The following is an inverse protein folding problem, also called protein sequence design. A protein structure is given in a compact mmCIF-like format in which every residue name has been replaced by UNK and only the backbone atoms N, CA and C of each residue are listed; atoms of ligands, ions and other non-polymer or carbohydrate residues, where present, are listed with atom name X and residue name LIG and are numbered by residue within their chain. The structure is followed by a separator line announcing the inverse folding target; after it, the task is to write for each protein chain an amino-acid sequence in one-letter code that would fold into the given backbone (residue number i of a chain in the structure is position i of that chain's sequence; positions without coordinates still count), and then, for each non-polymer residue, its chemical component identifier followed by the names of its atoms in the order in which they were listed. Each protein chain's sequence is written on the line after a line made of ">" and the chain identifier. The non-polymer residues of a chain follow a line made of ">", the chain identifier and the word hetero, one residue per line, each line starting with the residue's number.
data_IF_315303322924
#
_entry.id   IF_315303322924
#
_cell.length_a   1.000
_cell.length_b   1.000
_cell.length_c   1.000
_cell.angle_alpha   90.00
_cell.angle_beta   90.00
_cell.angle_gamma   90.00
#
_symmetry.space_group_name_H-M   'P 1'
#
loop_
_entity.id
_entity.type
_entity.pdbx_description
1 polymer ?
#
# COMPACT_ATOMS: atom_id res chain seq x y z
N UNK A 1 -13.78 -14.26 24.17
CA UNK A 1 -12.87 -15.13 23.55
C UNK A 1 -12.77 -14.46 22.10
N UNK A 2 -11.97 -13.92 21.89
CA UNK A 2 -12.02 -12.78 20.43
C UNK A 2 -11.28 -14.48 19.45
N UNK A 3 -12.64 -14.54 18.86
CA UNK A 3 -11.66 -15.60 17.76
C UNK A 3 -11.22 -14.82 16.69
N UNK A 4 -9.96 -14.98 17.25
CA UNK A 4 -8.93 -14.02 15.98
C UNK A 4 -8.36 -15.03 14.45
N UNK A 5 -8.88 -14.32 13.41
CA UNK A 5 -8.94 -14.44 12.39
C UNK A 5 -7.73 -14.55 11.67
N UNK A 6 -6.70 -15.50 11.58
CA UNK A 6 -5.61 -15.85 11.06
C UNK A 6 -5.46 -14.97 9.43
N UNK A 7 -6.49 -14.72 9.21
CA UNK A 7 -6.71 -14.05 7.49
C UNK A 7 -6.03 -12.48 7.91
N UNK A 8 -6.75 -11.96 8.91
CA UNK A 8 -6.51 -10.34 9.35
C UNK A 8 -5.23 -10.35 9.57
N UNK A 9 -4.79 -11.13 10.33
CA UNK A 9 -3.33 -11.33 11.23
C UNK A 9 -2.40 -11.06 10.04
N UNK A 10 -2.63 -11.80 9.03
CA UNK A 10 -1.60 -11.24 7.60
C UNK A 10 -1.62 -10.29 6.89
N UNK A 11 -2.53 -9.78 6.98
CA UNK A 11 -3.28 -8.97 5.97
C UNK A 11 -2.25 -7.25 7.56
N UNK A 12 -2.81 -7.57 8.56
CA UNK A 12 -2.16 -6.68 9.69
C UNK A 12 -0.33 -6.62 9.45
N UNK A 13 0.30 -7.71 9.23
CA UNK A 13 1.49 -7.71 9.39
C UNK A 13 2.18 -7.15 7.85
N UNK A 14 1.44 -7.51 6.74
CA UNK A 14 1.61 -6.98 5.77
C UNK A 14 1.79 -5.42 5.26
N UNK A 15 0.97 -4.65 6.19
CA UNK A 15 0.75 -3.05 6.46
C UNK A 15 2.48 -2.66 7.85
N UNK A 16 2.38 -3.32 8.90
CA UNK A 16 2.98 -2.95 9.87
C UNK A 16 4.51 -3.30 9.17
N UNK A 17 4.92 -4.13 8.51
CA UNK A 17 5.77 -4.48 7.63
C UNK A 17 6.39 -3.16 6.75
N UNK A 18 4.81 -2.85 6.14
CA UNK A 18 4.97 -1.42 4.92
C UNK A 18 5.89 -0.18 5.65
N UNK A 19 4.95 -0.13 6.88
CA UNK A 19 5.12 1.16 8.09
C UNK A 19 6.99 0.43 8.24
N UNK A 20 7.40 -0.69 8.75
CA UNK A 20 8.64 -0.39 9.28
C UNK A 20 9.67 -0.09 7.83
N UNK A 21 9.50 -0.67 7.34
CA UNK A 21 10.01 -0.77 5.85
C UNK A 21 10.05 0.61 5.33
N UNK A 22 9.04 1.91 5.71
CA UNK A 22 8.61 3.45 5.30
C UNK A 22 10.04 3.65 6.53
N UNK A 23 10.00 3.18 7.61
CA UNK A 23 10.66 3.94 8.68
C UNK A 23 12.61 3.63 8.57
N UNK A 24 12.51 2.76 8.43
CA UNK A 24 13.68 2.43 7.49
C UNK A 24 14.48 2.65 6.61
N UNK A 25 13.61 3.17 5.32
CA UNK A 25 14.38 4.12 4.14
C UNK A 25 14.37 5.66 4.81
N UNK A 26 13.35 6.15 6.09
CA UNK A 26 13.79 7.40 6.46
C UNK A 26 15.08 7.31 7.31
N UNK A 27 15.63 6.60 7.77
CA UNK A 27 16.42 6.34 8.99
C UNK A 27 17.71 6.58 8.07
N UNK A 28 17.67 5.28 6.69
CA UNK A 28 18.91 5.18 6.07
C UNK A 28 19.43 6.91 5.23
N UNK A 29 18.45 7.62 4.25
CA UNK A 29 18.26 8.85 4.12
C UNK A 29 18.71 10.41 5.22
N UNK A 30 17.94 9.86 6.34
CA UNK A 30 18.56 11.30 7.60
C UNK A 30 20.15 10.35 7.30
N UNK A 31 20.69 9.62 8.12
CA UNK A 31 21.56 9.05 8.75
C UNK A 31 22.82 8.86 7.71
N UNK A 32 22.47 8.65 6.36
CA UNK A 32 23.90 8.30 4.87
C UNK A 32 23.71 9.12 4.24
N UNK A 33 25.44 9.41 3.80
CA UNK A 33 25.22 10.21 2.51
C UNK A 33 25.48 9.15 1.70
N UNK A 34 24.34 8.80 0.59
CA UNK A 34 24.25 8.70 -0.66
C UNK A 34 24.31 9.01 -1.80
N UNK A 35 25.01 7.97 -2.90
CA UNK A 35 25.20 8.57 -4.28
C UNK A 35 23.89 8.92 -4.80
N UNK A 36 23.89 9.57 -6.14
CA UNK A 36 22.41 10.32 -6.38
C UNK A 36 21.75 9.17 -6.60
N UNK A 37 21.87 8.11 -7.54
CA UNK A 37 21.22 7.00 -7.51
C UNK A 37 20.85 6.28 -6.33
N UNK A 38 21.22 5.99 -5.23
CA UNK A 38 20.37 5.50 -3.76
C UNK A 38 19.95 6.69 -3.60
N UNK A 39 19.92 8.04 -3.25
CA UNK A 39 19.34 9.09 -3.20
C UNK A 39 17.58 8.69 -3.75
N UNK A 40 18.01 9.05 -5.08
CA UNK A 40 16.75 8.78 -6.31
C UNK A 40 16.14 7.78 -5.25
N UNK A 41 16.24 6.42 -5.35
CA UNK A 41 15.37 5.06 -5.05
C UNK A 41 14.69 4.90 -3.70
N UNK A 42 15.87 5.66 -2.32
CA UNK A 42 15.05 6.05 -1.45
C UNK A 42 14.25 7.22 -1.34
N UNK A 43 13.90 8.36 -2.57
CA UNK A 43 13.47 9.22 -2.54
C UNK A 43 11.76 8.53 -3.01
N UNK A 44 12.14 7.50 -3.82
CA UNK A 44 10.57 7.05 -4.54
C UNK A 44 9.94 5.79 -3.61
N UNK A 45 11.00 4.89 -2.54
CA UNK A 45 11.08 4.21 -1.72
C UNK A 45 9.48 4.13 -0.95
N UNK A 46 9.22 5.29 -0.54
CA UNK A 46 7.97 4.97 0.59
C UNK A 46 6.85 5.02 -0.12
N UNK A 47 6.64 5.61 -1.24
CA UNK A 47 5.29 5.91 -2.51
C UNK A 47 5.29 4.22 -3.03
N UNK A 48 6.31 3.65 -3.57
CA UNK A 48 6.22 2.21 -4.09
C UNK A 48 5.60 1.11 -2.52
N UNK A 49 6.30 1.32 -1.50
CA UNK A 49 5.60 0.51 -0.26
C UNK A 49 4.60 0.91 0.00
N UNK A 50 4.17 1.83 0.02
CA UNK A 50 3.13 2.36 0.74
C UNK A 50 1.53 1.53 -0.90
N UNK A 51 1.65 2.27 -1.86
CA UNK A 51 1.04 1.28 -2.74
C UNK A 51 1.41 0.07 -2.67
N UNK A 52 2.43 -1.01 -2.67
CA UNK A 52 2.62 -2.60 -2.18
C UNK A 52 1.64 -2.60 -1.09
N UNK A 53 1.54 -2.28 -0.12
CA UNK A 53 1.53 -2.78 1.38
C UNK A 53 -0.30 -2.51 1.85
N UNK A 54 -0.40 -1.05 1.61
CA UNK A 54 -1.64 -0.26 2.30
C UNK A 54 -2.75 -0.90 1.48
N UNK A 55 -3.41 -1.45 0.14
CA UNK A 55 -4.17 -2.34 0.08
C UNK A 55 -4.67 -2.86 0.61
N UNK A 56 -3.84 -4.16 1.37
CA UNK A 56 -4.31 -5.29 2.52
C UNK A 56 -5.24 -4.30 3.41
N UNK A 57 -5.19 -2.54 3.96
CA UNK A 57 -6.21 -2.40 5.15
C UNK A 57 -7.56 -2.40 4.75
N UNK A 58 -7.88 -2.16 3.09
CA UNK A 58 -8.73 -1.75 2.61
C UNK A 58 -9.86 -3.66 2.93
N UNK A 59 -8.46 -4.19 2.12
CA UNK A 59 -9.16 -5.57 2.23
C UNK A 59 -9.86 -6.62 3.26
N UNK A 60 -9.42 -6.34 4.50
CA UNK A 60 -9.37 -6.30 5.20
C UNK A 60 -11.01 -5.99 5.94
N UNK A 61 -11.74 -4.53 5.20
CA UNK A 61 -12.97 -4.46 5.32
C UNK A 61 -14.21 -5.30 4.51
N UNK A 62 -13.20 -6.28 3.79
CA UNK A 62 -14.82 -7.11 2.68
C UNK A 62 -15.72 -7.73 3.85
N UNK A 63 -15.13 -8.76 4.65
CA UNK A 63 -16.56 -9.25 5.33
C UNK A 63 -17.22 -8.12 6.06
N UNK A 64 -17.33 -7.24 6.35
CA UNK A 64 -17.73 -5.77 7.00
C UNK A 64 -18.58 -5.17 5.84
N UNK A 65 -18.53 -5.13 4.43
CA UNK A 65 -18.76 -4.23 3.42
C UNK A 65 -20.17 -5.57 2.80
N UNK A 66 -19.38 -6.96 2.82
CA UNK A 66 -20.44 -7.94 2.35
C UNK A 66 -22.10 -8.19 3.30
N UNK A 67 -21.54 -7.79 4.51
CA UNK A 67 -23.03 -7.97 5.36
C UNK A 67 -24.05 -6.71 4.87
N UNK A 68 -23.50 -5.35 4.21
CA UNK A 68 -24.52 -4.57 3.56
C UNK A 68 -24.80 -4.89 2.86
N UNK A 69 -23.93 -5.19 1.63
CA UNK A 69 -24.18 -5.28 0.03
C UNK A 69 -24.01 -6.50 -0.30
N UNK A 70 -24.62 -7.93 0.35
CA UNK A 70 -23.89 -9.28 -0.09
C UNK A 70 -22.89 -9.33 -0.62
N UNK A 71 -22.66 -10.84 -1.53
CA UNK A 71 -21.79 -11.58 -1.75
C UNK A 71 -20.47 -10.21 -2.70
N UNK A 72 -19.24 -10.20 -2.49
CA UNK A 72 -18.63 -9.50 -3.30
C UNK A 72 -17.87 -10.42 -4.03
N UNK A 73 -17.53 -10.45 -5.43
CA UNK A 73 -16.45 -10.38 -5.92
C UNK A 73 -15.06 -10.81 -5.47
N UNK A 74 -14.19 -11.48 -5.39
CA UNK A 74 -13.04 -11.61 -4.32
C UNK A 74 -11.80 -10.53 -5.37
N UNK A 75 -12.04 -10.68 -6.41
CA UNK A 75 -10.63 -10.42 -7.63
C UNK A 75 -10.97 -9.19 -7.48
N UNK A 76 -12.36 -8.63 -7.85
CA UNK A 76 -13.12 -7.21 -8.09
C UNK A 76 -12.71 -6.32 -6.82
N UNK A 77 -12.88 -6.94 -5.25
CA UNK A 77 -12.92 -5.89 -4.39
C UNK A 77 -10.99 -6.11 -4.31
N UNK A 78 -10.10 -6.87 -4.49
CA UNK A 78 -9.02 -6.78 -4.40
C UNK A 78 -8.44 -5.69 -5.01
N UNK A 79 -8.81 -5.54 -6.14
CA UNK A 79 -8.83 -4.55 -7.59
C UNK A 79 -9.15 -3.14 -7.37
N UNK A 80 -10.18 -3.24 -6.42
CA UNK A 80 -10.41 -1.83 -6.50
C UNK A 80 -9.74 -1.44 -5.25
N UNK A 81 -9.97 -2.03 -4.00
CA UNK A 81 -8.80 -1.84 -3.06
C UNK A 81 -7.66 -1.11 -3.64
N UNK A 82 -6.85 -2.07 -4.32
CA UNK A 82 -5.44 -1.46 -4.88
C UNK A 82 -5.76 -0.32 -5.73
N UNK A 83 -6.49 -0.12 -6.52
CA UNK A 83 -7.07 1.26 -6.82
C UNK A 83 -7.78 2.10 -6.23
N UNK A 84 -8.37 2.07 -5.08
CA UNK A 84 -8.67 3.19 -3.85
C UNK A 84 -7.23 3.63 -3.42
N UNK A 85 -5.91 2.32 -3.14
CA UNK A 85 -5.11 3.16 -2.59
C UNK A 85 -4.37 3.95 -3.79
N UNK A 86 -3.87 3.47 -4.58
CA UNK A 86 -3.59 4.03 -5.60
C UNK A 86 -3.81 6.09 -5.54
N UNK A 87 -5.20 5.75 -5.76
CA UNK A 87 -6.00 6.90 -6.26
C UNK A 87 -5.60 8.39 -4.89
N UNK A 88 -5.70 7.41 -3.67
CA UNK A 88 -5.16 7.95 -2.28
C UNK A 88 -3.93 8.51 -2.09
N UNK A 89 -2.92 7.58 -2.97
CA UNK A 89 -1.22 8.32 -3.03
C UNK A 89 -0.96 9.20 -4.26
N UNK A 90 -1.91 8.67 -5.22
CA UNK A 90 -1.85 9.97 -6.19
C UNK A 90 -2.67 11.74 -5.61
N UNK A 91 -3.88 11.54 -5.17
CA UNK A 91 -4.65 12.77 -4.41
C UNK A 91 -3.05 13.38 -3.24
N UNK A 92 -2.91 12.14 -2.50
CA UNK A 92 -1.10 12.82 -1.28
C UNK A 92 -0.50 13.98 -2.06
N UNK A 93 0.06 12.91 -3.39
CA UNK A 93 1.21 13.83 -3.91
C UNK A 93 1.15 15.18 -4.66
N UNK A 94 -0.35 15.67 -4.78
CA UNK A 94 -1.03 16.43 -5.36
C UNK A 94 -1.27 17.65 -4.31
N UNK A 95 -1.66 17.14 -3.43
CA UNK A 95 -1.97 17.84 -2.03
C UNK A 95 0.02 18.09 -1.67
N UNK A 96 0.81 17.12 -1.63
CA UNK A 96 1.77 17.73 -1.44
C UNK A 96 2.67 18.95 -2.12
N UNK A 97 2.43 19.17 -3.37
CA UNK A 97 3.12 20.22 -4.06
C UNK A 97 2.05 21.44 -3.71
N UNK A 98 0.91 21.53 -2.86
CA UNK A 98 0.22 22.77 -2.09
C UNK A 98 1.37 23.05 -0.92
N UNK A 99 1.91 22.27 -0.43
CA UNK A 99 2.47 22.38 0.70
C UNK A 99 4.19 22.92 1.00
N UNK A 100 4.08 24.30 1.28
CA UNK A 100 5.70 24.92 0.81
C UNK A 100 7.27 24.13 1.11
N UNK A 101 7.11 23.17 1.67
CA UNK A 101 8.38 22.43 1.86
C UNK A 101 8.31 20.89 0.92
N UNK A 102 7.34 20.73 0.07
CA UNK A 102 7.13 19.52 -0.24
C UNK A 102 6.90 19.53 -2.34
N UNK A 103 8.13 19.02 -2.89
CA UNK A 103 7.88 19.57 -4.75
C UNK A 103 7.40 17.80 -4.92
N UNK A 104 6.41 17.98 -6.05
CA UNK A 104 5.38 17.28 -7.02
C UNK A 104 6.51 16.59 -7.57
N UNK A 105 6.99 15.57 -7.46
CA UNK A 105 7.53 14.18 -8.15
C UNK A 105 7.04 13.43 -8.87
N UNK A 106 7.06 13.47 -9.93
CA UNK A 106 6.80 12.47 -11.36
C UNK A 106 7.26 11.12 -10.80
N UNK A 107 8.51 10.67 -10.59
CA UNK A 107 8.52 9.78 -9.71
C UNK A 107 7.95 8.53 -8.87
N UNK A 108 7.51 9.78 -8.20
CA UNK A 108 6.64 9.02 -7.19
C UNK A 108 5.16 8.41 -7.43
N UNK A 109 4.76 9.48 -8.04
CA UNK A 109 3.63 8.53 -9.18
C UNK A 109 3.80 7.59 -10.18
N UNK A 110 5.37 7.38 -10.18
CA UNK A 110 5.65 6.43 -11.09
C UNK A 110 5.65 4.76 -10.11
N UNK A 111 6.12 5.29 -9.21
CA UNK A 111 6.98 4.27 -8.31
C UNK A 111 5.53 4.00 -7.45
N UNK A 112 4.06 4.76 -7.32
CA UNK A 112 3.29 4.45 -7.15
C UNK A 112 2.59 3.32 -8.04
N UNK A 113 2.40 3.38 -9.01
CA UNK A 113 2.04 3.24 -10.16
C UNK A 113 2.43 1.46 -10.03
N UNK A 114 3.88 1.63 -10.03
CA UNK A 114 4.55 -0.08 -9.99
C UNK A 114 4.31 -0.78 -8.93
N UNK A 115 4.12 -0.04 -7.34
CA UNK A 115 3.72 -0.87 -5.99
C UNK A 115 2.72 -1.82 -6.20
N UNK A 116 1.46 -0.58 -7.12
CA UNK A 116 0.17 -0.77 -6.92
C UNK A 116 -0.25 -2.40 -7.61
N UNK A 117 0.84 -2.31 -9.40
CA UNK A 117 0.72 -3.29 -9.98
C UNK A 117 1.40 -4.54 -9.64
N UNK A 118 2.78 -4.54 -8.96
CA UNK A 118 2.93 -5.51 -8.40
C UNK A 118 2.01 -6.08 -7.23
N UNK A 119 1.26 -5.53 -6.58
CA UNK A 119 0.53 -5.71 -5.41
C UNK A 119 -0.84 -7.01 -6.19
N UNK A 120 -1.10 -6.21 -7.64
CA UNK A 120 -2.38 -6.82 -8.32
C UNK A 120 -1.50 -8.38 -8.84
N UNK A 121 -0.37 -8.34 -8.95
CA UNK A 121 0.24 -9.61 -9.34
C UNK A 121 0.26 -10.58 -8.21
N UNK A 122 0.23 -10.31 -7.19
CA UNK A 122 0.64 -10.84 -5.70
C UNK A 122 -1.00 -11.89 -5.61
N UNK A 123 -2.35 -10.94 -6.56
CA UNK A 123 -3.16 -11.99 -6.25
C UNK A 123 -3.57 -13.88 -6.04
N UNK A 124 -2.75 -14.29 -7.05
CA UNK A 124 -2.61 -15.76 -6.63
C UNK A 124 -2.06 -16.23 -5.23
N UNK A 125 -1.65 -15.81 -4.19
CA UNK A 125 -0.95 -15.69 -3.18
C UNK A 125 -1.93 -15.29 -1.88
N UNK A 126 -2.57 -14.02 -2.77
CA UNK A 126 -3.10 -13.33 -1.41
C UNK A 126 -4.85 -13.23 -1.62
N UNK A 127 -5.44 -14.34 -2.78
CA UNK A 127 -6.57 -14.79 -2.76
C UNK A 127 -7.11 -15.46 -1.78
N UNK A 128 -6.10 -16.44 -0.94
CA UNK A 128 -6.77 -17.21 0.38
C UNK A 128 -7.22 -16.31 1.66
N UNK A 129 -6.62 -15.02 1.44
CA UNK A 129 -6.80 -14.00 2.91
C UNK A 129 -8.36 -13.35 2.15
N UNK A 130 -8.85 -12.85 0.44
CA UNK A 130 -9.83 -12.40 0.77
C UNK A 130 -11.40 -13.11 0.05
N UNK A 131 -10.94 -14.37 0.00
CA UNK A 131 -11.81 -15.46 -0.33
C UNK A 131 -12.87 -15.77 1.38
N UNK A 132 -14.36 -15.71 1.28
CA UNK A 132 -14.71 -16.08 2.68
C UNK A 132 -14.46 -17.13 2.94
N UNK A 133 -14.68 -17.42 4.28
CA UNK A 133 -14.21 -18.67 4.95
C UNK A 133 -15.63 -19.25 4.88
#
# INVERSE_FOLDING_TARGET
>A
MIIVNKKSENLAFLVVLGVLLILLVHYFRDNYKTGSTISLLLGVAPNFITAFCFPAVFIGFKNKIEKYRGKINPFKWFTFCTLLCLIILICWEFRQAELDNFVFDKNDILASIFGAILFLFCWPFLRGFVKPA
#
